data_IF_188530722005
#
_entry.id   IF_188530722005
#
_cell.length_a   1.000
_cell.length_b   1.000
_cell.length_c   1.000
_cell.angle_alpha   90.00
_cell.angle_beta   90.00
_cell.angle_gamma   90.00
#
_symmetry.space_group_name_H-M   'P 1'
#
loop_
_entity.id
_entity.type
_entity.pdbx_description
1 polymer ?
#
# COMPACT_ATOMS: atom_id res chain seq x y z
N UNK A 1 13.88 -10.75 -11.66
CA UNK A 1 13.27 -10.80 -10.10
C UNK A 1 14.17 -9.40 -9.21
N UNK A 2 13.24 -8.77 -9.29
CA UNK A 2 13.79 -7.70 -7.94
C UNK A 2 13.72 -8.39 -6.65
N UNK A 3 15.30 -8.55 -6.21
CA UNK A 3 15.03 -8.84 -5.14
C UNK A 3 15.00 -7.59 -3.85
N UNK A 4 13.24 -7.82 -3.31
CA UNK A 4 13.38 -6.87 -2.22
C UNK A 4 14.08 -7.40 -1.27
N UNK A 5 14.64 -6.36 -0.33
CA UNK A 5 15.26 -6.58 1.20
C UNK A 5 14.19 -7.23 2.18
N UNK A 6 13.27 -6.40 1.84
CA UNK A 6 12.25 -7.04 2.68
C UNK A 6 10.50 -7.58 1.59
N UNK A 7 11.11 -8.55 1.35
CA UNK A 7 9.97 -9.67 0.33
C UNK A 7 8.56 -10.09 0.81
N UNK A 8 8.54 -10.32 2.12
CA UNK A 8 7.49 -10.62 2.99
C UNK A 8 6.80 -9.76 3.38
N UNK A 9 7.35 -8.05 3.39
CA UNK A 9 6.14 -7.04 3.38
C UNK A 9 5.93 -6.53 2.44
N UNK A 10 6.56 -6.17 1.17
CA UNK A 10 6.14 -6.34 0.03
C UNK A 10 5.29 -7.15 -0.52
N UNK A 11 5.36 -8.42 -0.61
CA UNK A 11 3.94 -9.51 -0.36
C UNK A 11 2.71 -9.50 -0.21
N UNK A 12 3.11 -8.69 1.65
CA UNK A 12 1.59 -8.53 1.95
C UNK A 12 1.13 -7.13 1.91
N UNK A 13 1.88 -5.95 1.34
CA UNK A 13 1.47 -4.95 0.43
C UNK A 13 0.61 -5.57 -0.69
N UNK A 14 1.63 -6.19 -1.91
CA UNK A 14 0.73 -6.51 -3.08
C UNK A 14 -0.29 -7.23 -2.35
N UNK A 15 -0.47 -8.83 -1.93
CA UNK A 15 -1.84 -9.50 -1.94
C UNK A 15 -2.86 -8.45 -0.86
N UNK A 16 -2.77 -7.61 -0.39
CA UNK A 16 -3.91 -6.85 0.34
C UNK A 16 -4.22 -5.66 -0.60
N UNK A 17 -3.50 -4.99 -1.53
CA UNK A 17 -4.18 -4.82 -2.61
C UNK A 17 -4.50 -4.90 -3.55
N UNK A 18 -3.81 -6.26 -4.06
CA UNK A 18 -5.24 -6.90 -5.28
C UNK A 18 -6.25 -7.57 -4.69
N UNK A 19 -6.24 -7.79 -3.40
CA UNK A 19 -7.34 -8.49 -2.65
C UNK A 19 -8.48 -7.11 -2.91
N UNK A 20 -8.03 -5.89 -2.38
CA UNK A 20 -9.50 -4.49 -2.41
C UNK A 20 -9.43 -4.80 -4.07
N UNK A 21 -8.96 -4.29 -4.72
CA UNK A 21 -9.33 -4.38 -6.26
C UNK A 21 -9.96 -5.27 -6.66
N UNK A 22 -10.20 -6.57 -6.16
CA UNK A 22 -10.92 -7.53 -6.78
C UNK A 22 -12.51 -7.23 -5.44
N UNK A 23 -12.57 -6.28 -4.79
CA UNK A 23 -13.58 -6.53 -3.84
C UNK A 23 -13.58 -7.89 -2.52
N UNK A 24 -12.29 -8.53 -2.22
CA UNK A 24 -12.43 -9.46 -1.58
C UNK A 24 -11.75 -8.87 -0.21
N UNK A 25 -11.05 -7.38 0.13
CA UNK A 25 -10.48 -6.63 0.71
C UNK A 25 -11.21 -5.52 1.43
N UNK A 26 -11.52 -4.77 2.56
CA UNK A 26 -11.75 -3.41 2.81
C UNK A 26 -10.91 -2.32 2.87
N UNK A 27 -10.85 -1.11 3.04
CA UNK A 27 -9.78 -0.38 3.12
C UNK A 27 -9.23 -0.48 4.49
N UNK A 28 -9.61 -0.93 5.84
CA UNK A 28 -9.00 -1.08 6.59
C UNK A 28 -7.92 -1.71 6.78
N UNK A 29 -8.57 -3.14 6.06
CA UNK A 29 -7.58 -4.67 5.70
C UNK A 29 -6.12 -4.09 5.21
N UNK A 30 -6.50 -2.64 4.01
CA UNK A 30 -5.21 -2.44 3.21
C UNK A 30 -4.45 -1.33 4.18
N UNK A 31 -5.26 -0.34 4.98
CA UNK A 31 -4.34 0.03 5.76
C UNK A 31 -3.32 -0.42 7.21
N UNK A 32 -4.22 -1.71 7.29
CA UNK A 32 -3.73 -2.95 8.53
C UNK A 32 -2.11 -3.31 7.85
N UNK A 33 -2.26 -3.72 6.91
CA UNK A 33 -1.15 -4.20 5.91
C UNK A 33 -0.10 -3.82 5.57
N UNK A 34 -0.04 -1.97 5.03
CA UNK A 34 0.50 -1.32 4.75
C UNK A 34 1.00 -0.83 6.35
N UNK A 35 0.68 -0.17 7.24
CA UNK A 35 1.26 -0.33 8.98
C UNK A 35 2.17 -0.97 8.92
N UNK A 36 1.44 -2.37 8.92
CA UNK A 36 2.40 -3.56 9.41
C UNK A 36 3.80 -3.70 8.57
N UNK A 37 3.58 -3.52 7.09
CA UNK A 37 4.84 -3.54 6.59
C UNK A 37 5.58 -2.41 6.83
N UNK A 38 5.24 -1.50 6.83
CA UNK A 38 5.64 0.04 7.57
C UNK A 38 6.90 -0.28 8.48
N UNK A 39 6.05 -1.15 9.64
CA UNK A 39 7.11 -1.00 10.75
C UNK A 39 8.09 -2.03 10.73
N UNK A 40 7.83 -2.97 9.37
CA UNK A 40 8.71 -3.82 9.24
C UNK A 40 10.03 -3.42 8.73
N UNK A 41 9.78 -2.72 7.68
CA UNK A 41 10.72 -1.86 7.18
C UNK A 41 11.93 -0.65 8.08
N UNK A 42 13.10 -1.40 8.17
CA UNK A 42 14.16 -0.40 8.96
C UNK A 42 15.12 -0.02 8.39
N UNK A 43 15.86 -0.68 7.07
CA UNK A 43 16.80 -0.37 6.04
C UNK A 43 16.97 1.16 5.79
N UNK A 44 17.64 1.76 5.49
CA UNK A 44 17.55 3.20 4.39
C UNK A 44 17.51 3.44 3.27
N UNK A 45 17.84 2.18 2.72
CA UNK A 45 17.84 1.72 0.88
C UNK A 45 16.45 1.90 0.79
N UNK A 46 15.58 1.06 1.82
CA UNK A 46 14.01 0.74 1.52
C UNK A 46 13.18 2.47 2.71
N UNK A 47 13.78 3.12 2.61
CA UNK A 47 13.01 4.32 3.36
C UNK A 47 12.26 5.12 2.82
N UNK A 48 12.64 4.68 1.11
CA UNK A 48 11.17 5.35 0.47
C UNK A 48 9.77 4.39 0.59
N UNK A 49 9.90 3.10 0.49
CA UNK A 49 9.52 2.22 0.32
C UNK A 49 8.44 2.62 2.13
N UNK A 50 9.02 2.67 3.03
CA UNK A 50 8.43 3.04 4.13
C UNK A 50 8.05 4.35 4.47
N UNK A 51 8.18 4.93 3.37
CA UNK A 51 7.38 6.76 3.39
C UNK A 51 6.33 6.23 2.30
N UNK A 52 6.22 5.58 1.47
CA UNK A 52 5.46 5.71 0.63
C UNK A 52 3.75 4.43 1.32
N UNK A 53 4.38 3.55 2.17
CA UNK A 53 3.52 2.68 2.67
C UNK A 53 3.00 3.61 3.89
N UNK A 54 3.37 4.83 4.47
CA UNK A 54 3.24 5.72 5.16
C UNK A 54 2.23 6.83 4.54
N UNK A 55 2.13 7.05 3.72
CA UNK A 55 1.85 8.11 3.28
C UNK A 55 0.46 7.71 2.78
N UNK A 56 0.48 6.67 2.10
CA UNK A 56 -0.58 5.39 1.97
C UNK A 56 -1.39 5.41 2.12
N UNK A 57 -0.95 4.43 3.66
CA UNK A 57 -1.84 4.37 4.68
C UNK A 57 -2.85 5.53 5.88
N UNK A 58 -2.03 6.61 5.71
CA UNK A 58 -2.99 7.93 5.98
C UNK A 58 -3.79 8.50 5.05
N UNK A 59 -3.56 8.85 3.71
CA UNK A 59 -4.32 8.40 2.68
C UNK A 59 -5.83 7.66 2.67
N UNK A 60 -5.63 6.85 2.84
CA UNK A 60 -6.73 5.63 2.90
C UNK A 60 -7.51 6.10 4.46
N UNK A 61 -7.08 6.26 5.35
CA UNK A 61 -7.85 6.93 6.71
C UNK A 61 -8.59 8.16 6.24
N UNK A 62 -7.75 9.07 5.49
CA UNK A 62 -8.52 10.61 5.24
C UNK A 62 -9.74 10.29 4.10
N UNK A 63 -9.29 9.53 3.28
CA UNK A 63 -10.40 8.79 2.56
C UNK A 63 -12.00 8.30 3.26
N UNK A 64 -11.62 7.10 4.00
CA UNK A 64 -12.35 7.03 5.05
C UNK A 64 -13.74 7.72 5.83
N UNK A 65 -12.74 9.07 6.20
CA UNK A 65 -13.34 9.73 6.88
C UNK A 65 -13.71 11.12 6.64
N UNK A 66 -13.42 11.51 5.55
CA UNK A 66 -14.16 12.82 4.64
C UNK A 66 -14.79 12.61 3.13
N UNK A 67 -14.52 11.00 2.78
CA UNK A 67 -15.02 10.60 0.97
C UNK A 67 -16.27 10.62 1.69
N UNK A 68 -17.33 10.66 0.81
CA UNK A 68 -18.56 9.89 0.72
C UNK A 68 -18.86 8.64 0.30
N UNK A 69 -19.79 7.69 1.34
CA UNK A 69 -18.88 5.97 1.37
C UNK A 69 -19.17 5.73 0.47
N UNK A 70 -20.23 6.09 -0.64
CA UNK A 70 -20.74 5.53 -2.45
C UNK A 70 -18.96 5.81 -3.45
N UNK A 71 -18.25 7.17 -2.97
CA UNK A 71 -16.53 7.56 -3.71
C UNK A 71 -15.67 6.59 -3.32
N UNK A 72 -15.76 6.51 -1.73
CA UNK A 72 -14.22 6.00 -0.99
C UNK A 72 -13.84 4.65 -1.61
N UNK A 73 -14.59 3.55 -2.15
CA UNK A 73 -13.80 2.59 -2.99
C UNK A 73 -13.00 3.33 -4.07
N UNK A 74 -13.74 4.29 -4.89
CA UNK A 74 -13.05 4.54 -5.81
C UNK A 74 -11.80 5.34 -5.78
N UNK A 75 -11.80 6.40 -4.43
CA UNK A 75 -10.77 6.93 -4.30
C UNK A 75 -9.57 6.32 -3.86
N UNK A 76 -9.82 4.95 -2.75
CA UNK A 76 -9.31 4.09 -2.75
C UNK A 76 -8.35 3.29 -3.29
N UNK A 77 -9.43 2.98 -5.02
CA UNK A 77 -8.54 2.48 -5.88
C UNK A 77 -7.30 3.01 -6.71
N UNK A 78 -8.08 4.71 -6.49
CA UNK A 78 -6.67 5.03 -7.05
C UNK A 78 -4.79 5.41 -5.99
N UNK A 79 -5.31 4.82 -4.98
CA UNK A 79 -4.49 5.19 -4.20
C UNK A 79 -3.63 3.45 -3.95
N UNK A 80 -4.38 2.61 -3.74
CA UNK A 80 -3.79 1.34 -3.94
C UNK A 80 -2.96 0.94 -5.66
N UNK A 81 -3.62 1.44 -6.61
CA UNK A 81 -3.03 1.13 -7.81
C UNK A 81 -1.66 1.90 -8.06
N UNK A 82 -1.73 3.07 -7.17
CA UNK A 82 -0.64 3.94 -7.23
C UNK A 82 0.77 2.88 -6.10
N UNK A 83 -0.01 2.69 -5.28
CA UNK A 83 1.06 1.62 -4.50
C UNK A 83 1.72 0.00 -5.59
N UNK A 84 0.70 -0.16 -6.08
CA UNK A 84 1.11 -1.35 -6.99
C UNK A 84 1.73 -0.87 -7.44
N UNK A 85 2.01 -0.25 -8.20
CA UNK A 85 2.59 0.99 -9.21
C UNK A 85 3.91 1.18 -8.84
N UNK A 86 4.49 1.79 -7.81
CA UNK A 86 5.70 2.36 -7.20
C UNK A 86 6.16 0.97 -7.06
N UNK A 87 6.00 -0.24 -6.23
CA UNK A 87 6.50 -1.17 -5.81
C UNK A 87 6.63 -2.29 -7.25
N UNK A 88 6.11 -2.74 -8.01
CA UNK A 88 6.46 -3.09 -9.40
C UNK A 88 7.03 -2.37 -10.48
N UNK A 89 7.60 -1.16 -10.14
CA UNK A 89 8.50 0.01 -11.08
C UNK A 89 10.09 -1.11 -11.26
N UNK A 90 10.34 -0.92 -12.09
CA UNK A 90 11.55 -1.26 -12.50
C UNK A 90 13.16 -0.49 -11.75
N UNK A 91 13.58 -0.55 -10.53
CA UNK A 91 14.31 -0.36 -9.89
C UNK A 91 15.55 0.03 -10.87
N UNK A 92 15.88 1.39 -10.97
CA UNK A 92 17.36 1.57 -11.86
C UNK A 92 18.15 1.48 -10.85
N UNK A 93 19.21 0.31 -10.71
CA UNK A 93 20.23 0.59 -10.27
C UNK A 93 21.34 1.06 -10.67
#
# INVERSE_FOLDING_TARGET
MNTWLYPEAVQRVEQACASFLSQDATIEQVQAALRQSEQEIVALDEKWLRSLLFDAENKLEEILYTVSDDQQAQAANEVVRHILRSIQAPRSV
#
